data_IF_061435962558
#
_entry.id   IF_061435962558
#
_cell.length_a   1.000
_cell.length_b   1.000
_cell.length_c   1.000
_cell.angle_alpha   90.00
_cell.angle_beta   90.00
_cell.angle_gamma   90.00
#
_symmetry.space_group_name_H-M   'P 1'
#
loop_
_entity.id
_entity.type
_entity.pdbx_description
1 polymer ?
#
# COMPACT_ATOMS: atom_id res chain seq x y z
N UNK A 1 -8.02 20.04 14.47
CA UNK A 1 -9.10 19.32 13.71
C UNK A 1 -8.56 17.98 13.35
N UNK A 2 -9.16 16.58 13.07
CA UNK A 2 -9.09 15.42 12.88
C UNK A 2 -8.69 15.08 11.34
N UNK A 3 -7.88 14.79 11.19
CA UNK A 3 -7.18 14.82 9.27
C UNK A 3 -8.05 13.93 9.03
N UNK A 4 -7.97 13.87 7.61
CA UNK A 4 -9.27 12.82 6.66
C UNK A 4 -8.47 11.71 6.46
N UNK A 5 -7.07 11.57 6.62
CA UNK A 5 -6.39 10.38 6.85
C UNK A 5 -6.99 9.51 8.00
N UNK A 6 -6.86 10.33 9.30
CA UNK A 6 -7.26 9.55 10.41
C UNK A 6 -8.40 8.94 10.62
N UNK A 7 -9.98 9.37 10.08
CA UNK A 7 -10.91 8.94 9.80
C UNK A 7 -10.99 7.94 8.59
N UNK A 8 -10.29 7.98 7.27
CA UNK A 8 -9.89 6.56 6.54
C UNK A 8 -8.64 5.28 7.38
N UNK A 9 -8.28 5.65 8.08
CA UNK A 9 -7.36 4.59 8.65
C UNK A 9 -8.53 4.22 9.81
N UNK A 10 -8.90 4.84 10.60
CA UNK A 10 -9.81 4.77 11.27
C UNK A 10 -11.05 3.68 10.81
N UNK A 11 -11.74 3.60 9.61
CA UNK A 11 -12.87 3.46 8.85
C UNK A 11 -12.04 1.69 8.11
N UNK A 12 -11.03 2.06 7.53
CA UNK A 12 -10.31 0.80 7.23
C UNK A 12 -9.84 -0.09 7.45
N UNK A 13 -9.27 0.14 9.36
CA UNK A 13 -8.74 -0.20 10.24
C UNK A 13 -9.66 0.11 11.79
N UNK A 14 -11.07 -0.83 11.55
CA UNK A 14 -11.85 -1.14 12.73
C UNK A 14 -11.09 -2.00 13.85
N UNK A 15 -9.56 -2.17 13.68
CA UNK A 15 -8.52 -2.81 14.05
C UNK A 15 -7.28 -2.20 15.16
N UNK A 16 -7.31 -2.49 16.52
CA UNK A 16 -6.54 -1.88 17.38
C UNK A 16 -4.93 -1.51 16.69
N UNK A 17 -3.92 -0.93 16.92
CA UNK A 17 -3.06 -1.01 16.35
C UNK A 17 -1.93 -2.83 16.08
N UNK A 18 -2.27 -3.20 17.64
CA UNK A 18 -1.89 -4.56 17.29
C UNK A 18 -2.56 -5.91 16.30
N UNK A 19 -4.02 -5.08 15.51
CA UNK A 19 -4.61 -6.34 14.57
C UNK A 19 -3.43 -5.31 13.41
N UNK A 20 -3.36 -4.37 13.61
CA UNK A 20 -2.61 -3.55 12.41
C UNK A 20 -1.27 -4.17 11.94
N UNK A 21 -0.66 -4.43 13.40
CA UNK A 21 0.97 -4.82 13.03
C UNK A 21 0.82 -6.32 12.62
N UNK A 22 -0.35 -7.62 12.81
CA UNK A 22 -0.17 -8.88 13.33
C UNK A 22 -0.65 -8.84 11.61
N UNK A 23 -1.55 -8.00 10.55
CA UNK A 23 -1.61 -8.15 9.44
C UNK A 23 -0.38 -7.73 8.82
N UNK A 24 0.05 -6.61 8.84
CA UNK A 24 1.58 -6.77 8.17
C UNK A 24 3.00 -7.39 8.63
N UNK A 25 2.71 -8.39 9.48
CA UNK A 25 3.47 -9.74 10.27
C UNK A 25 3.07 -10.92 9.37
N UNK A 26 1.77 -10.63 8.85
CA UNK A 26 1.35 -12.44 8.43
C UNK A 26 1.88 -11.91 6.68
N UNK A 27 1.73 -10.45 6.29
CA UNK A 27 1.70 -10.23 4.53
C UNK A 27 3.42 -10.24 4.92
N UNK A 28 4.25 -9.62 5.60
CA UNK A 28 5.57 -10.15 5.95
C UNK A 28 6.02 -11.28 5.77
N UNK A 29 5.64 -12.06 6.24
CA UNK A 29 5.71 -13.79 6.37
C UNK A 29 5.57 -14.44 5.03
N UNK A 30 4.18 -14.43 4.71
CA UNK A 30 3.67 -14.24 3.25
C UNK A 30 4.76 -14.11 2.35
N UNK A 31 5.45 -13.10 2.09
CA UNK A 31 6.63 -12.60 1.28
C UNK A 31 7.56 -13.08 1.53
N UNK A 32 8.07 -13.61 2.70
CA UNK A 32 9.25 -13.69 2.69
C UNK A 32 9.25 -15.65 2.03
N UNK A 33 7.55 -16.17 2.58
CA UNK A 33 7.25 -17.48 1.79
C UNK A 33 7.54 -18.07 0.67
N UNK A 34 6.69 -16.38 0.06
CA UNK A 34 6.66 -16.69 -1.57
C UNK A 34 7.67 -16.63 -2.31
N UNK A 35 9.18 -17.02 -1.79
CA UNK A 35 10.74 -15.89 -2.04
C UNK A 35 10.28 -14.50 -2.60
N UNK A 36 11.25 -14.16 -1.74
CA UNK A 36 11.20 -12.35 -1.82
C UNK A 36 11.43 -11.78 -3.41
N UNK A 37 10.38 -11.51 -3.57
CA UNK A 37 10.48 -11.02 -4.96
C UNK A 37 11.50 -10.00 -5.25
N UNK A 38 12.51 -10.64 -5.39
CA UNK A 38 14.15 -9.31 -5.30
C UNK A 38 13.77 -7.91 -5.61
N UNK A 39 14.13 -6.99 -4.31
CA UNK A 39 13.81 -6.08 -4.26
C UNK A 39 14.02 -5.37 -5.37
N UNK A 40 13.08 -4.40 -5.72
CA UNK A 40 12.87 -3.83 -6.86
C UNK A 40 13.05 -2.44 -6.94
N UNK A 41 14.05 -1.82 -6.48
CA UNK A 41 14.56 -0.42 -6.46
C UNK A 41 14.02 0.36 -7.33
N UNK A 42 13.84 -0.02 -8.74
CA UNK A 42 13.36 1.02 -9.58
C UNK A 42 11.50 0.83 -9.65
N UNK A 43 11.06 -0.27 -8.99
CA UNK A 43 9.48 -0.53 -8.54
C UNK A 43 8.55 1.16 -8.53
N UNK A 44 9.31 1.65 -7.64
CA UNK A 44 8.63 3.16 -7.04
C UNK A 44 8.53 3.89 -8.50
N UNK A 45 9.46 3.86 -8.96
CA UNK A 45 9.61 5.04 -10.20
C UNK A 45 8.74 4.27 -11.58
N UNK A 46 8.90 3.35 -11.72
CA UNK A 46 7.74 2.57 -12.77
C UNK A 46 6.68 3.13 -12.36
N UNK A 47 5.72 2.29 -11.01
CA UNK A 47 5.03 3.02 -10.64
C UNK A 47 4.18 4.28 -10.79
N UNK A 48 5.30 5.15 -10.21
CA UNK A 48 5.26 6.74 -10.42
C UNK A 48 4.90 7.06 -11.74
N UNK A 49 6.12 6.62 -12.64
CA UNK A 49 5.39 6.92 -14.21
C UNK A 49 4.53 6.38 -14.80
N UNK A 50 4.03 5.60 -14.25
CA UNK A 50 2.30 5.25 -14.68
C UNK A 50 1.24 5.83 -14.51
N UNK A 51 1.20 6.29 -12.72
CA UNK A 51 0.36 7.34 -12.21
C UNK A 51 0.21 8.36 -12.96
N UNK A 52 1.62 8.78 -13.06
CA UNK A 52 1.32 10.25 -13.97
C UNK A 52 1.38 10.25 -15.41
N UNK A 53 1.31 9.33 -16.05
CA UNK A 53 0.67 9.22 -17.47
C UNK A 53 -1.27 8.87 -17.04
N UNK A 54 -1.55 7.76 -16.32
CA UNK A 54 -2.65 7.94 -16.59
C UNK A 54 -3.59 9.19 -15.50
N UNK A 55 -3.06 9.80 -14.98
CA UNK A 55 -3.48 11.12 -14.07
C UNK A 55 -3.41 12.28 -15.21
N UNK A 56 -2.71 12.47 -16.90
CA UNK A 56 -2.06 12.64 -17.96
C UNK A 56 -3.56 12.44 -18.97
N UNK A 57 -3.52 11.30 -18.70
CA UNK A 57 -4.77 10.42 -19.24
C UNK A 57 -6.37 10.54 -19.20
N UNK A 58 -6.58 10.92 -17.97
CA UNK A 58 -7.86 11.31 -17.34
C UNK A 58 -8.59 9.87 -17.29
N UNK A 59 -7.35 8.88 -16.53
CA UNK A 59 -8.52 7.52 -16.23
C UNK A 59 -8.94 6.64 -17.25
N UNK A 60 -9.42 5.71 -16.71
CA UNK A 60 -9.91 4.75 -17.73
C UNK A 60 -11.86 4.92 -18.08
N UNK A 61 -12.14 4.80 -19.24
CA UNK A 61 -13.54 4.81 -19.78
C UNK A 61 -14.34 3.19 -19.17
#
# INVERSE_FOLDING_TARGET
MKHPIDDLLQRLYHNSDDNLLQEFKTVEAELEAEGAHQPDPAGFERLWAKLKREHKTGGPQ
#
